data_IF_376239791521
#
_entry.id   IF_376239791521
#
_cell.length_a   1.000
_cell.length_b   1.000
_cell.length_c   1.000
_cell.angle_alpha   90.00
_cell.angle_beta   90.00
_cell.angle_gamma   90.00
#
_symmetry.space_group_name_H-M   'P 1'
#
loop_
_entity.id
_entity.type
_entity.pdbx_description
1 polymer ?
#
# COMPACT_ATOMS: atom_id res chain seq x y z
N UNK A 1 10.89 -15.34 9.90
CA UNK A 1 9.89 -15.15 8.47
C UNK A 1 8.79 -13.96 8.25
N UNK A 2 8.21 -14.04 9.63
CA UNK A 2 7.58 -13.29 10.44
C UNK A 2 8.33 -11.41 10.69
N UNK A 3 9.30 -11.69 10.51
CA UNK A 3 10.45 -10.48 10.86
C UNK A 3 10.94 -9.88 9.05
N UNK A 4 10.19 -10.18 7.96
CA UNK A 4 10.66 -9.75 6.84
C UNK A 4 9.47 -9.18 6.32
N UNK A 5 7.90 -9.16 6.95
CA UNK A 5 7.18 -8.36 6.50
C UNK A 5 6.50 -7.09 6.63
N UNK A 6 7.16 -6.60 7.20
CA UNK A 6 7.16 -4.43 7.23
C UNK A 6 7.61 -4.20 5.94
N UNK A 7 7.55 -4.16 4.99
CA UNK A 7 7.60 -3.60 3.89
C UNK A 7 6.29 -2.95 3.58
N UNK A 8 6.91 -1.50 4.51
CA UNK A 8 5.87 -0.34 4.38
C UNK A 8 6.47 0.14 2.46
N UNK A 9 5.52 0.11 1.88
CA UNK A 9 5.99 0.60 0.90
C UNK A 9 5.82 2.31 0.75
N UNK A 10 6.74 3.57 1.16
CA UNK A 10 6.58 4.49 1.30
C UNK A 10 6.75 5.05 -0.32
N UNK A 11 5.39 6.18 -0.29
CA UNK A 11 4.87 6.90 -1.72
C UNK A 11 5.01 8.07 -1.31
N UNK A 12 6.00 8.82 -1.44
CA UNK A 12 6.42 10.50 -1.14
C UNK A 12 6.39 11.28 -3.08
N UNK A 13 5.84 12.35 -2.90
CA UNK A 13 6.03 13.10 -4.06
C UNK A 13 7.61 13.53 -4.49
N UNK A 14 7.70 12.91 -5.85
CA UNK A 14 9.13 13.19 -6.18
C UNK A 14 10.20 14.63 -6.87
N UNK A 15 10.58 14.98 -5.66
CA UNK A 15 10.75 16.37 -6.47
C UNK A 15 12.61 16.59 -7.56
N UNK A 16 12.30 15.28 -8.34
CA UNK A 16 13.61 15.28 -8.98
C UNK A 16 15.08 15.86 -8.89
N UNK A 17 15.18 15.80 -7.35
CA UNK A 17 16.15 15.98 -7.00
C UNK A 17 17.37 15.18 -6.68
N UNK A 18 18.55 15.31 -7.69
CA UNK A 18 19.83 14.29 -7.20
C UNK A 18 20.89 15.19 -6.49
N UNK A 19 20.71 16.06 -5.97
CA UNK A 19 21.89 16.50 -4.75
C UNK A 19 21.42 17.08 -3.97
N UNK A 20 21.97 17.28 -2.32
CA UNK A 20 21.40 18.12 -1.30
C UNK A 20 21.18 19.64 -1.45
N UNK A 21 19.76 20.39 -0.77
CA UNK A 21 19.68 21.91 -0.84
C UNK A 21 21.28 22.60 0.22
N UNK A 22 22.00 23.29 -1.34
CA UNK A 22 21.91 24.37 -0.16
C UNK A 22 21.15 25.03 0.85
N UNK A 23 22.18 25.06 1.96
CA UNK A 23 21.26 25.74 3.17
C UNK A 23 20.65 27.29 2.80
N UNK A 24 20.52 27.44 1.95
CA UNK A 24 20.55 28.74 1.41
C UNK A 24 19.25 29.40 -0.06
N UNK A 25 19.46 27.79 -0.55
CA UNK A 25 18.18 27.89 -2.09
C UNK A 25 16.85 27.96 -2.03
N UNK A 26 16.19 29.05 -2.51
CA UNK A 26 14.18 29.00 -3.20
C UNK A 26 14.24 27.41 -3.07
N UNK A 27 12.84 26.85 -3.14
CA UNK A 27 12.54 26.04 -3.25
C UNK A 27 12.13 25.87 -5.16
N UNK A 28 13.03 24.82 -5.96
CA UNK A 28 12.84 25.24 -7.04
C UNK A 28 11.54 24.14 -7.50
N UNK A 29 10.87 25.13 -8.58
CA UNK A 29 9.86 24.72 -9.09
C UNK A 29 9.46 22.61 -9.08
N UNK A 30 8.54 21.88 -8.43
CA UNK A 30 8.92 20.78 -8.41
C UNK A 30 8.37 20.35 -10.24
N UNK A 31 9.35 19.92 -10.75
CA UNK A 31 8.86 19.83 -12.41
C UNK A 31 7.84 18.34 -12.28
N UNK A 32 6.75 18.58 -11.98
CA UNK A 32 5.47 17.91 -12.50
C UNK A 32 4.76 16.85 -11.40
N UNK A 33 3.79 16.19 -12.24
CA UNK A 33 3.58 15.27 -11.20
C UNK A 33 4.02 13.64 -11.10
N UNK A 34 5.17 13.48 -10.16
CA UNK A 34 5.69 12.34 -10.21
C UNK A 34 5.93 12.04 -8.36
N UNK A 35 5.81 10.45 -8.58
CA UNK A 35 5.90 9.99 -6.68
C UNK A 35 6.64 8.65 -7.15
N UNK A 36 7.58 8.90 -5.82
CA UNK A 36 8.90 7.62 -5.33
C UNK A 36 8.13 6.87 -4.44
N UNK A 37 8.38 5.73 -5.12
CA UNK A 37 8.08 4.37 -4.08
C UNK A 37 9.63 4.06 -3.91
N UNK A 38 9.36 3.48 -2.27
CA UNK A 38 10.58 3.01 -1.47
C UNK A 38 9.91 1.97 -0.59
N UNK A 39 10.76 0.66 -1.74
CA UNK A 39 10.85 -0.34 -0.41
C UNK A 39 11.83 -0.89 -0.15
N UNK A 40 11.93 -1.97 1.47
CA UNK A 40 13.28 -2.15 1.87
C UNK A 40 13.03 -3.74 2.73
N UNK A 41 13.69 -4.40 2.27
CA UNK A 41 13.56 -5.88 2.66
C UNK A 41 14.87 -6.10 3.40
N UNK A 42 14.96 -5.52 4.92
CA UNK A 42 16.11 -5.69 5.38
C UNK A 42 17.16 -4.54 4.96
N UNK A 43 18.09 -5.27 4.57
CA UNK A 43 20.03 -4.68 3.94
C UNK A 43 19.27 -4.27 2.12
N UNK A 44 18.00 -4.81 1.67
CA UNK A 44 17.72 -4.58 0.61
C UNK A 44 16.85 -3.71 0.20
N UNK A 45 17.14 -2.43 -0.41
CA UNK A 45 16.14 -1.26 -0.95
C UNK A 45 16.21 -1.01 -2.08
N UNK A 46 15.14 -0.83 -2.67
CA UNK A 46 14.70 -0.30 -4.09
C UNK A 46 13.90 0.98 -4.02
N UNK A 47 14.25 1.58 -5.15
CA UNK A 47 13.55 2.97 -5.28
C UNK A 47 13.24 3.06 -6.41
N UNK A 48 11.97 3.57 -6.50
CA UNK A 48 11.93 4.13 -8.26
C UNK A 48 10.80 5.66 -8.68
N UNK A 49 10.51 5.75 -9.38
CA UNK A 49 10.17 7.06 -9.92
C UNK A 49 9.30 6.92 -10.70
N UNK A 50 7.54 6.70 -10.46
CA UNK A 50 6.46 6.85 -11.24
C UNK A 50 6.21 8.32 -11.24
N UNK A 51 6.06 8.44 -13.53
CA UNK A 51 5.49 9.79 -13.60
C UNK A 51 4.16 9.49 -14.02
N UNK A 52 3.14 10.61 -13.49
CA UNK A 52 1.48 10.23 -14.36
C UNK A 52 1.33 9.42 -15.76
N UNK A 53 2.34 9.45 -16.54
CA UNK A 53 1.95 8.75 -17.98
C UNK A 53 2.49 7.23 -17.61
N UNK A 54 3.13 6.82 -17.09
CA UNK A 54 3.54 5.58 -16.69
C UNK A 54 2.57 4.97 -15.47
N UNK A 55 2.00 5.94 -14.64
CA UNK A 55 1.14 5.05 -13.76
C UNK A 55 0.30 3.69 -13.87
N UNK A 56 -0.65 4.00 -14.95
CA UNK A 56 -1.15 2.62 -15.40
C UNK A 56 -0.56 1.95 -15.60
N UNK A 57 -0.01 1.42 -16.03
CA UNK A 57 1.06 0.21 -16.38
C UNK A 57 1.41 -0.25 -15.31
N UNK A 58 2.00 1.12 -14.21
CA UNK A 58 3.20 0.64 -12.94
C UNK A 58 2.12 -0.36 -12.18
N UNK A 59 1.04 0.81 -12.37
CA UNK A 59 -0.03 0.43 -10.98
C UNK A 59 -0.62 -1.39 -10.87
N UNK A 60 -1.31 -1.43 -12.52
CA UNK A 60 -1.39 -3.11 -13.13
C UNK A 60 0.08 -3.79 -12.63
N UNK A 61 0.86 -3.64 -12.75
CA UNK A 61 2.22 -4.64 -12.40
C UNK A 61 2.01 -4.70 -11.06
N UNK A 62 2.28 -3.80 -10.26
CA UNK A 62 2.42 -3.47 -8.93
C UNK A 62 1.11 -4.61 -8.22
N UNK A 63 -0.33 -4.20 -8.52
CA UNK A 63 -1.52 -4.91 -8.09
C UNK A 63 -0.69 -6.73 -8.24
N UNK A 64 -0.72 -6.76 -9.22
CA UNK A 64 -0.66 -8.29 -9.51
C UNK A 64 0.71 -9.44 -8.63
N UNK A 65 1.85 -8.35 -8.34
CA UNK A 65 2.50 -8.33 -7.40
C UNK A 65 2.21 -8.61 -6.27
N UNK A 66 1.56 -7.34 -5.98
CA UNK A 66 0.93 -7.30 -4.09
C UNK A 66 -0.26 -8.45 -3.52
N UNK A 67 -0.82 -9.32 -4.87
CA UNK A 67 -2.16 -9.94 -5.03
C UNK A 67 -1.23 -11.64 -4.91
N UNK A 68 -0.08 -11.54 -5.35
CA UNK A 68 0.60 -12.96 -5.43
C UNK A 68 1.25 -13.07 -4.45
N UNK A 69 1.66 -12.11 -3.35
CA UNK A 69 2.58 -12.07 -2.20
C UNK A 69 1.80 -12.09 -0.99
N UNK A 70 0.74 -11.58 -0.89
CA UNK A 70 0.23 -11.45 0.14
C UNK A 70 -1.41 -12.27 0.95
N UNK A 71 -0.81 -13.29 0.21
CA UNK A 71 -1.95 -14.39 -0.35
C UNK A 71 -1.87 -15.39 1.17
N UNK A 72 -1.00 -15.60 1.93
CA UNK A 72 -0.59 -15.94 3.05
C UNK A 72 -1.02 -15.42 4.26
N UNK A 73 -2.01 -14.59 4.44
CA UNK A 73 -3.21 -13.36 5.48
C UNK A 73 -4.30 -14.65 5.51
N UNK A 74 -4.34 -14.93 7.30
CA UNK A 74 -5.42 -15.56 7.46
C UNK A 74 -6.67 -15.30 6.90
N UNK A 75 -8.08 -15.72 5.91
CA UNK A 75 -8.70 -15.03 6.03
C UNK A 75 -9.94 -14.76 6.92
N UNK A 76 -10.27 -13.82 6.83
CA UNK A 76 -11.51 -13.32 8.04
C UNK A 76 -12.27 -14.44 7.92
N UNK A 77 -12.40 -15.16 9.17
CA UNK A 77 -13.35 -16.49 9.61
C UNK A 77 -14.83 -15.38 9.60
N UNK A 78 -15.64 -15.47 8.46
CA UNK A 78 -16.98 -14.89 8.71
C UNK A 78 -17.38 -16.03 9.33
N UNK A 79 -17.69 -15.21 10.87
CA UNK A 79 -18.52 -15.99 11.81
C UNK A 79 -19.76 -16.31 11.00
N UNK A 80 -20.07 -17.30 10.56
CA UNK A 80 -21.59 -17.32 10.52
C UNK A 80 -22.07 -17.27 11.71
N UNK A 81 -22.66 -16.56 12.40
CA UNK A 81 -23.92 -16.49 13.34
C UNK A 81 -25.39 -17.09 12.74
N UNK A 82 -24.74 -18.77 12.54
CA UNK A 82 -25.96 -19.73 12.61
C UNK A 82 -25.94 -19.98 14.11
N UNK A 83 -27.20 -19.11 14.62
CA UNK A 83 -27.88 -19.58 15.98
C UNK A 83 -28.96 -18.52 16.04
N UNK A 84 -30.51 -19.12 16.20
CA UNK A 84 -30.84 -20.59 16.48
C UNK A 84 -32.65 -19.82 16.13
N UNK A 85 -33.08 -20.60 15.26
CA UNK A 85 -34.64 -20.95 15.41
C UNK A 85 -35.07 -20.64 16.59
N UNK A 86 -35.98 -19.67 17.14
CA UNK A 86 -36.80 -19.13 17.99
C UNK A 86 -37.91 -18.94 17.60
N UNK A 87 -39.11 -19.72 17.12
CA UNK A 87 -40.44 -19.49 16.75
C UNK A 87 -41.01 -18.24 17.79
N UNK A 88 -41.79 -17.11 17.74
CA UNK A 88 -42.43 -16.17 19.14
C UNK A 88 -43.70 -17.14 18.84
N UNK A 89 -43.45 -18.29 19.90
CA UNK A 89 -45.17 -18.31 20.90
C UNK A 89 -45.80 -16.71 21.23
N UNK A 90 -47.14 -16.86 20.99
CA UNK A 90 -48.08 -15.72 20.99
C UNK A 90 -48.15 -15.72 22.78
N UNK A 91 -48.30 -14.80 23.10
CA UNK A 91 -49.64 -14.29 24.35
C UNK A 91 -49.62 -12.81 24.71
N UNK A 92 -50.49 -12.07 24.32
CA UNK A 92 -51.16 -11.20 24.59
C UNK A 92 -52.49 -11.50 25.64
N UNK A 93 -52.74 -10.59 26.65
CA UNK A 93 -53.70 -10.39 27.39
C UNK A 93 -54.88 -9.87 27.20
#
# INVERSE_FOLDING_TARGET
>A
LFSELFLQPDVSLDDGRTKALPKDADPQPVDGHKCLFRAKLGRKRISTVVTSKEVNKFHLAYVSVLRANMDNLERRKKTDTTKTKVTPKKNKA
#
